data_IF_870641964512
#
_entry.id   IF_870641964512
#
_cell.length_a   1.000
_cell.length_b   1.000
_cell.length_c   1.000
_cell.angle_alpha   90.00
_cell.angle_beta   90.00
_cell.angle_gamma   90.00
#
_symmetry.space_group_name_H-M   'P 1'
#
loop_
_entity.id
_entity.type
_entity.pdbx_description
1 polymer ?
#
# COMPACT_ATOMS: atom_id res chain seq x y z
N UNK A 1 18.90 -14.30 -1.45
CA UNK A 1 18.01 -13.01 -2.28
C UNK A 1 16.88 -12.76 -1.48
N UNK A 2 16.25 -11.44 -1.27
CA UNK A 2 14.95 -11.58 -0.39
C UNK A 2 13.87 -12.11 -1.48
N UNK A 3 12.86 -12.69 -0.31
CA UNK A 3 12.09 -13.85 -0.55
C UNK A 3 11.04 -12.82 -1.15
N UNK A 4 10.63 -11.14 -0.60
CA UNK A 4 9.55 -10.49 -0.99
C UNK A 4 10.06 -9.64 -2.19
N UNK A 5 11.18 -9.47 -2.68
CA UNK A 5 11.94 -8.63 -3.99
C UNK A 5 10.93 -8.94 -5.32
N UNK A 6 10.51 -9.99 -5.51
CA UNK A 6 10.03 -10.21 -6.64
C UNK A 6 8.24 -9.54 -6.22
N UNK A 7 7.70 -9.59 -4.97
CA UNK A 7 6.53 -9.14 -4.81
C UNK A 7 6.56 -7.60 -4.98
N UNK A 8 7.77 -7.25 -3.88
CA UNK A 8 8.21 -5.78 -4.25
C UNK A 8 8.36 -5.02 -5.82
N UNK A 9 8.33 -5.81 -7.01
CA UNK A 9 8.56 -5.48 -7.99
C UNK A 9 7.28 -5.66 -9.08
N UNK A 10 6.32 -6.86 -8.29
CA UNK A 10 4.83 -6.94 -8.78
C UNK A 10 4.32 -5.66 -8.27
N UNK A 11 4.20 -5.43 -6.96
CA UNK A 11 3.66 -4.05 -6.63
C UNK A 11 3.98 -2.71 -7.27
N UNK A 12 5.16 -2.50 -7.52
CA UNK A 12 5.45 -1.41 -7.97
C UNK A 12 5.00 -1.16 -9.82
N UNK A 13 5.13 -2.07 -10.40
CA UNK A 13 4.87 -2.38 -11.84
C UNK A 13 3.17 -1.88 -11.66
N UNK A 14 2.35 -2.73 -11.09
CA UNK A 14 1.44 -2.32 -10.85
C UNK A 14 0.66 -0.62 -10.34
N UNK A 15 1.32 -0.57 -9.40
CA UNK A 15 1.13 0.78 -9.05
C UNK A 15 1.53 1.96 -10.16
N UNK A 16 2.67 1.57 -10.67
CA UNK A 16 2.93 2.88 -11.80
C UNK A 16 2.33 2.29 -12.86
N UNK A 17 1.74 1.15 -13.50
CA UNK A 17 1.08 0.67 -14.62
C UNK A 17 -0.67 1.90 -14.04
N UNK A 18 -1.14 1.91 -12.69
CA UNK A 18 -1.81 2.26 -12.19
C UNK A 18 -2.15 3.86 -11.56
N UNK A 19 -1.36 4.64 -12.50
CA UNK A 19 -1.11 6.10 -11.91
C UNK A 19 -1.88 6.74 -12.20
N UNK A 20 -3.42 6.74 -12.88
CA UNK A 20 -4.41 6.85 -13.64
C UNK A 20 -5.45 6.89 -12.30
N UNK A 21 -5.02 6.17 -11.22
CA UNK A 21 -6.02 5.87 -10.58
C UNK A 21 -5.79 6.75 -9.38
N UNK A 22 -4.43 6.81 -8.62
CA UNK A 22 -4.23 7.76 -7.41
C UNK A 22 -2.90 8.69 -7.67
N UNK A 23 -2.22 8.95 -8.55
CA UNK A 23 -1.52 9.99 -8.95
C UNK A 23 -2.05 11.41 -9.69
N UNK A 24 -3.71 11.32 -9.42
CA UNK A 24 -4.15 12.59 -10.05
C UNK A 24 -3.67 13.94 -9.79
N UNK A 25 -3.54 14.41 -10.57
CA UNK A 25 -3.16 16.18 -10.23
C UNK A 25 -4.65 16.57 -10.19
N UNK A 26 -5.14 17.15 -9.42
CA UNK A 26 -6.27 18.17 -8.80
C UNK A 26 -6.73 19.07 -10.02
N UNK A 27 -7.66 19.61 -10.36
CA UNK A 27 -8.33 20.34 -11.68
C UNK A 27 -7.63 19.76 -13.31
N UNK A 28 -6.48 18.88 -13.49
CA UNK A 28 -5.70 18.57 -14.90
C UNK A 28 -6.40 18.01 -15.90
N UNK A 29 -8.12 17.53 -15.13
CA UNK A 29 -8.83 16.87 -16.52
C UNK A 29 -10.15 17.50 -16.49
N UNK A 30 -10.09 17.36 -17.64
CA UNK A 30 -11.90 17.99 -18.16
C UNK A 30 -12.86 17.04 -18.34
N UNK A 31 -12.15 15.55 -18.51
CA UNK A 31 -12.72 14.49 -18.70
C UNK A 31 -12.07 13.55 -17.45
N UNK A 32 -13.59 12.38 -17.13
CA UNK A 32 -13.06 11.25 -16.44
C UNK A 32 -11.79 10.85 -16.97
N UNK A 33 -10.81 10.36 -15.97
CA UNK A 33 -9.21 9.37 -17.05
C UNK A 33 -9.64 8.20 -16.86
N UNK A 34 -10.83 7.65 -16.18
CA UNK A 34 -10.96 6.09 -16.81
C UNK A 34 -12.50 6.09 -17.35
N UNK A 35 -12.43 5.65 -18.57
CA UNK A 35 -13.16 6.07 -19.87
C UNK A 35 -13.91 4.95 -19.51
N UNK A 36 -13.25 3.81 -18.96
CA UNK A 36 -14.02 2.36 -18.83
C UNK A 36 -14.62 2.37 -17.88
N UNK A 37 -14.70 3.14 -17.01
CA UNK A 37 -15.42 3.11 -15.18
C UNK A 37 -16.46 4.29 -15.59
N UNK A 38 -16.26 5.27 -16.60
CA UNK A 38 -17.03 6.67 -16.74
C UNK A 38 -18.19 6.34 -16.94
N UNK A 39 -18.92 4.95 -17.61
CA UNK A 39 -20.09 4.82 -17.62
C UNK A 39 -21.26 4.31 -16.47
N UNK A 40 -20.34 3.49 -15.58
CA UNK A 40 -20.46 2.97 -14.15
C UNK A 40 -20.46 4.13 -12.81
N UNK A 41 -19.49 4.76 -13.10
CA UNK A 41 -19.50 5.69 -12.24
C UNK A 41 -20.93 6.53 -12.37
N UNK A 42 -20.76 7.36 -13.63
CA UNK A 42 -22.18 8.32 -13.76
C UNK A 42 -23.30 7.56 -13.96
N UNK A 43 -23.71 6.39 -13.30
CA UNK A 43 -24.93 5.98 -13.14
C UNK A 43 -25.01 5.81 -11.76
N UNK A 44 -23.93 6.06 -10.44
CA UNK A 44 -24.40 5.73 -8.99
C UNK A 44 -25.08 7.31 -9.02
N UNK A 45 -25.78 6.69 -7.78
CA UNK A 45 -27.09 7.98 -7.17
C UNK A 45 -25.96 8.45 -6.06
N UNK A 46 -26.63 9.17 -5.49
CA UNK A 46 -25.55 9.96 -4.23
C UNK A 46 -25.92 8.54 -3.21
N UNK A 47 -27.27 7.96 -2.91
CA UNK A 47 -27.79 6.76 -1.81
C UNK A 47 -26.57 6.04 -2.10
N UNK A 48 -26.08 5.06 -2.89
CA UNK A 48 -24.92 4.48 -3.82
C UNK A 48 -23.39 4.82 -3.28
N UNK A 49 -23.35 5.93 -3.25
CA UNK A 49 -22.11 6.88 -3.43
C UNK A 49 -21.67 7.05 -1.74
N UNK A 50 -22.49 7.22 -0.97
CA UNK A 50 -22.96 7.41 0.78
C UNK A 50 -22.38 6.38 1.43
N UNK A 51 -23.09 5.07 0.26
CA UNK A 51 -23.12 3.38 0.98
C UNK A 51 -21.89 2.40 1.02
N UNK A 52 -21.14 3.82 -0.35
CA UNK A 52 -19.44 3.17 -0.81
C UNK A 52 -18.81 3.68 -0.04
N UNK A 53 -19.09 4.88 0.47
CA UNK A 53 -17.83 5.85 1.03
C UNK A 53 -17.33 5.08 2.42
N UNK A 54 -19.20 4.78 3.08
CA UNK A 54 -18.89 4.46 4.81
C UNK A 54 -18.36 2.89 4.93
N UNK A 55 -18.27 1.91 3.62
CA UNK A 55 -17.58 0.89 3.64
C UNK A 55 -16.79 0.28 2.75
N UNK A 56 -15.50 0.09 3.10
CA UNK A 56 -14.50 -0.44 1.96
C UNK A 56 -14.52 -1.58 1.48
N UNK A 57 -14.86 -2.41 2.05
CA UNK A 57 -15.39 -3.84 1.19
C UNK A 57 -16.65 -3.84 0.15
N UNK A 58 -17.15 -3.33 0.66
CA UNK A 58 -18.58 -2.58 -0.60
C UNK A 58 -17.57 -1.45 -1.81
N UNK A 59 -16.71 -1.23 -1.53
CA UNK A 59 -15.94 0.18 -2.55
C UNK A 59 -15.14 -1.00 -3.24
N UNK A 60 -14.50 -1.70 -2.64
CA UNK A 60 -13.34 -2.79 -3.71
C UNK A 60 -14.25 -3.77 -4.16
N UNK A 61 -15.52 -4.19 -3.75
CA UNK A 61 -16.52 -4.85 -4.02
C UNK A 61 -16.54 -4.82 -5.73
N UNK A 62 -17.36 -3.52 -5.72
CA UNK A 62 -18.23 -2.28 -6.67
C UNK A 62 -17.05 -2.40 -7.90
N UNK A 63 -15.90 -2.22 -6.89
CA UNK A 63 -14.60 -1.84 -8.36
C UNK A 63 -14.09 -3.16 -8.82
N UNK A 64 -14.14 -4.56 -8.48
CA UNK A 64 -13.56 -5.65 -8.99
C UNK A 64 -13.88 -5.72 -9.89
N UNK A 65 -14.69 -5.90 -10.96
CA UNK A 65 -14.92 -5.71 -12.02
C UNK A 65 -13.79 -4.76 -13.10
N UNK A 66 -13.75 -3.80 -13.00
CA UNK A 66 -12.95 -2.95 -13.47
C UNK A 66 -10.92 -2.98 -12.82
N UNK A 67 -11.50 -3.30 -11.81
CA UNK A 67 -9.24 -3.33 -10.84
C UNK A 67 -9.47 -4.27 -9.97
N UNK A 68 -9.79 -5.75 -10.76
CA UNK A 68 -9.44 -7.17 -10.38
C UNK A 68 -7.73 -7.06 -9.55
N UNK A 69 -7.01 -6.53 -10.96
CA UNK A 69 -5.29 -6.71 -10.37
C UNK A 69 -5.08 -5.46 -9.08
N UNK A 70 -5.40 -4.81 -9.17
CA UNK A 70 -5.47 -4.37 -7.95
C UNK A 70 -6.11 -4.41 -6.11
N UNK A 71 -7.50 -5.16 -6.63
CA UNK A 71 -8.18 -6.00 -5.54
C UNK A 71 -6.73 -7.32 -5.01
N UNK A 72 -6.51 -7.68 -5.91
CA UNK A 72 -5.40 -8.96 -5.53
C UNK A 72 -4.56 -8.69 -4.61
N UNK A 73 -3.93 -7.24 -5.28
CA UNK A 73 -2.76 -6.90 -4.81
C UNK A 73 -2.98 -6.40 -3.32
N UNK A 74 -4.45 -5.68 -2.83
CA UNK A 74 -5.29 -5.49 -1.61
C UNK A 74 -4.66 -6.84 -0.71
N UNK A 75 -5.46 -7.92 -0.92
CA UNK A 75 -5.19 -8.57 -0.52
C UNK A 75 -3.96 -9.58 0.32
N UNK A 76 -2.78 -8.65 -0.34
CA UNK A 76 -1.40 -9.21 -0.16
C UNK A 76 -1.38 -9.19 1.27
N UNK A 77 -0.91 -10.77 2.31
CA UNK A 77 -0.14 -10.39 3.30
C UNK A 77 1.13 -10.46 3.41
N UNK A 78 0.94 -9.46 3.81
CA UNK A 78 2.96 -8.72 4.24
C UNK A 78 3.36 -9.79 5.53
N UNK A 79 4.36 -10.38 5.71
CA UNK A 79 5.53 -10.96 6.84
C UNK A 79 5.11 -10.03 8.06
N UNK A 80 4.51 -10.09 9.31
CA UNK A 80 5.36 -9.55 10.49
C UNK A 80 7.06 -9.39 10.72
N UNK A 81 6.97 -8.19 10.93
CA UNK A 81 8.87 -7.82 10.89
C UNK A 81 9.04 -8.33 12.04
N UNK A 82 10.12 -8.88 11.73
CA UNK A 82 10.60 -9.51 13.88
C UNK A 82 11.19 -8.03 14.43
N UNK A 83 10.64 -8.26 15.96
CA UNK A 83 11.35 -6.85 16.64
C UNK A 83 12.48 -7.08 17.48
N UNK A 84 13.37 -6.20 18.05
CA UNK A 84 14.30 -7.25 18.23
C UNK A 84 13.81 -7.30 20.40
N UNK A 85 14.45 -7.87 20.65
CA UNK A 85 14.36 -8.62 22.06
C UNK A 85 13.94 -7.56 23.22
N UNK A 86 15.05 -6.63 23.30
CA UNK A 86 15.68 -5.72 23.80
C UNK A 86 16.23 -4.56 22.98
N UNK A 87 16.11 -3.37 23.85
CA UNK A 87 16.63 -2.33 22.91
C UNK A 87 17.47 -1.34 23.75
N UNK A 88 18.57 -2.08 24.83
CA UNK A 88 19.63 -1.52 25.73
C UNK A 88 20.71 -0.98 24.81
N UNK A 89 20.90 0.11 25.10
CA UNK A 89 22.09 1.29 24.14
C UNK A 89 23.23 1.13 24.90
N UNK A 90 24.22 0.10 24.28
CA UNK A 90 25.80 -0.20 24.66
C UNK A 90 26.69 1.43 24.76
N UNK A 91 27.66 1.73 25.42
CA UNK A 91 28.42 2.50 25.15
C UNK A 91 28.64 2.88 23.97
N UNK A 92 28.82 2.12 22.94
CA UNK A 92 29.22 2.31 21.28
C UNK A 92 28.10 2.99 20.70
N UNK A 93 26.65 3.08 21.49
CA UNK A 93 25.58 4.00 20.62
C UNK A 93 25.49 5.02 21.09
N UNK A 94 26.44 6.08 21.45
CA UNK A 94 26.77 7.06 21.98
C UNK A 94 26.41 8.39 20.59
N UNK A 95 25.82 9.03 20.66
CA UNK A 95 25.57 10.06 19.39
C UNK A 95 24.26 9.34 18.61
N UNK A 96 23.85 8.47 18.79
CA UNK A 96 22.46 7.42 18.39
C UNK A 96 21.19 8.11 18.97
N UNK A 97 20.64 8.50 18.97
CA UNK A 97 19.10 8.75 19.73
C UNK A 97 18.69 7.79 19.77
N UNK A 98 17.74 7.20 21.14
CA UNK A 98 17.22 5.72 21.70
C UNK A 98 16.20 5.32 20.57
N UNK A 99 15.13 6.19 19.95
CA UNK A 99 14.63 5.84 19.03
C UNK A 99 15.36 5.33 17.44
N UNK A 100 16.35 6.17 17.68
CA UNK A 100 17.11 5.42 15.89
C UNK A 100 17.88 4.20 16.27
N UNK A 101 18.21 4.16 17.58
CA UNK A 101 19.05 2.76 18.24
C UNK A 101 17.97 1.63 18.10
N UNK A 102 16.61 1.98 18.31
CA UNK A 102 15.41 1.01 18.64
C UNK A 102 15.17 0.40 17.20
N UNK A 103 15.16 1.49 16.02
CA UNK A 103 15.31 0.96 14.45
C UNK A 103 16.36 0.29 13.97
N UNK A 104 17.31 0.91 14.72
CA UNK A 104 18.85 -0.18 13.77
C UNK A 104 18.77 -2.04 14.58
N UNK A 105 18.43 -2.19 15.65
CA UNK A 105 17.62 -3.09 16.25
C UNK A 105 17.28 -4.17 15.44
N UNK A 106 15.66 -3.21 15.38
CA UNK A 106 14.60 -4.08 14.83
C UNK A 106 15.25 -4.44 13.17
N UNK A 107 15.41 -3.45 12.39
CA UNK A 107 16.59 -4.06 11.33
C UNK A 107 16.92 -5.08 11.38
N UNK A 108 18.10 -5.35 11.92
CA UNK A 108 18.91 -6.52 12.69
C UNK A 108 18.29 -7.65 12.98
N UNK A 109 17.30 -7.65 13.73
CA UNK A 109 16.75 -8.82 14.58
C UNK A 109 16.01 -9.92 12.74
N UNK A 110 15.82 -8.72 11.95
CA UNK A 110 15.32 -9.16 10.22
C UNK A 110 16.00 -9.48 9.63
N UNK A 111 18.08 -9.57 9.90
CA UNK A 111 18.97 -9.81 8.81
C UNK A 111 19.07 -11.40 8.96
N UNK A 112 19.31 -12.28 7.84
CA UNK A 112 19.47 -13.70 8.08
C UNK A 112 21.07 -13.70 8.07
N UNK A 113 21.80 -13.43 9.52
CA UNK A 113 23.25 -13.54 9.58
C UNK A 113 23.41 -15.48 8.93
N UNK A 114 24.03 -15.57 8.17
CA UNK A 114 24.10 -16.54 7.48
C UNK A 114 26.15 -16.57 7.97
#
# INVERSE_FOLDING_TARGET
>A
MSTLARTFRQLSTLLAARRSDWQQTPFACQTLPWPELAPALLALDETTIDALDADDAKALAWLAPFRADTLAAHQLQLPELARAPHYATPRWSSGIGGRKWAQINDFAANLELT
#
